data_IF_656385843272
#
_entry.id   IF_656385843272
#
_cell.length_a   1.000
_cell.length_b   1.000
_cell.length_c   1.000
_cell.angle_alpha   90.00
_cell.angle_beta   90.00
_cell.angle_gamma   90.00
#
_symmetry.space_group_name_H-M   'P 1'
#
loop_
_entity.id
_entity.type
_entity.pdbx_description
1 polymer ?
#
# COMPACT_ATOMS: atom_id res chain seq x y z
N UNK A 1 33.75 -22.01 -55.52
CA UNK A 1 33.90 -21.17 -56.67
C UNK A 1 33.14 -20.00 -56.01
N UNK A 2 33.64 -18.77 -56.14
CA UNK A 2 35.05 -17.92 -55.87
C UNK A 2 34.74 -16.45 -55.02
N UNK A 3 35.87 -16.40 -54.08
CA UNK A 3 37.24 -15.28 -54.06
C UNK A 3 36.73 -14.65 -54.86
N UNK A 4 36.71 -12.97 -54.46
CA UNK A 4 37.90 -12.05 -54.11
C UNK A 4 36.94 -10.37 -53.61
N UNK A 5 37.80 -9.60 -53.04
CA UNK A 5 38.85 -9.01 -52.02
C UNK A 5 38.28 -8.45 -51.49
N UNK A 6 39.44 -8.50 -50.22
CA UNK A 6 40.52 -7.57 -49.86
C UNK A 6 40.04 -5.97 -49.71
N UNK A 7 40.11 -5.09 -49.20
CA UNK A 7 41.44 -5.11 -48.19
C UNK A 7 41.26 -3.85 -46.82
N UNK A 8 41.49 -4.64 -45.08
CA UNK A 8 42.76 -3.94 -44.82
C UNK A 8 42.74 -2.22 -45.06
N UNK A 9 42.63 -1.42 -43.74
CA UNK A 9 43.80 -0.97 -43.05
C UNK A 9 43.46 -0.15 -41.89
N UNK A 10 44.16 -0.68 -40.83
CA UNK A 10 44.52 -0.51 -39.16
C UNK A 10 44.29 1.08 -38.89
N UNK A 11 43.91 1.59 -38.07
CA UNK A 11 44.64 2.91 -37.18
C UNK A 11 44.01 2.31 -35.76
N UNK A 12 44.91 1.75 -34.91
CA UNK A 12 44.82 2.23 -33.15
C UNK A 12 44.46 3.52 -33.20
N UNK A 13 43.92 4.50 -32.49
CA UNK A 13 43.80 5.46 -31.47
C UNK A 13 43.22 5.51 -30.51
N UNK A 14 43.50 5.23 -29.17
CA UNK A 14 43.58 5.31 -27.58
C UNK A 14 43.09 7.19 -27.68
N UNK A 15 42.20 7.21 -27.01
CA UNK A 15 42.14 8.23 -25.95
C UNK A 15 40.23 8.64 -25.52
N UNK A 16 40.24 9.11 -24.52
CA UNK A 16 39.52 10.02 -24.13
C UNK A 16 38.03 9.76 -23.43
N UNK A 17 37.87 8.51 -22.58
CA UNK A 17 36.18 8.72 -21.73
C UNK A 17 36.52 9.63 -20.62
N UNK A 18 36.52 10.85 -21.03
CA UNK A 18 35.98 12.21 -20.05
C UNK A 18 34.35 12.69 -19.71
N UNK A 19 33.76 11.65 -18.74
CA UNK A 19 32.98 12.10 -18.35
C UNK A 19 33.30 13.25 -17.70
N UNK A 20 32.45 14.49 -17.60
CA UNK A 20 32.53 16.12 -17.10
C UNK A 20 32.00 15.59 -15.46
N UNK A 21 32.79 15.69 -14.58
CA UNK A 21 32.61 15.72 -12.88
C UNK A 21 32.52 17.25 -12.68
N UNK A 22 31.65 17.63 -12.82
CA UNK A 22 31.40 19.09 -12.26
C UNK A 22 31.56 19.11 -10.50
N UNK A 23 32.51 19.34 -10.45
CA UNK A 23 33.11 19.84 -9.23
C UNK A 23 32.26 20.60 -7.96
N UNK A 24 31.52 20.10 -7.72
CA UNK A 24 30.65 21.12 -6.41
C UNK A 24 31.65 21.13 -5.02
N UNK A 25 32.55 22.27 -4.92
CA UNK A 25 33.31 22.62 -4.02
C UNK A 25 32.24 22.32 -2.88
N UNK A 26 32.80 22.02 -1.50
CA UNK A 26 32.81 21.55 -0.59
C UNK A 26 32.00 20.16 -0.59
N UNK A 27 33.79 18.75 -0.07
CA UNK A 27 33.75 17.74 -0.21
C UNK A 27 32.64 16.50 0.75
N UNK A 28 31.23 16.62 0.56
CA UNK A 28 30.48 16.16 0.95
C UNK A 28 30.36 15.05 -0.12
N UNK A 29 30.63 13.96 -0.16
CA UNK A 29 30.31 12.39 -0.64
C UNK A 29 28.90 12.53 -0.56
N UNK A 30 27.78 13.30 -1.44
CA UNK A 30 26.63 12.96 -1.63
C UNK A 30 26.23 11.56 -1.64
N UNK A 31 25.26 10.97 -1.28
CA UNK A 31 24.75 9.35 -1.27
C UNK A 31 24.49 9.56 -2.23
N UNK A 32 24.51 8.07 -3.17
CA UNK A 32 24.05 7.80 -4.75
C UNK A 32 22.92 7.89 -4.72
N UNK A 33 21.75 8.36 -3.48
CA UNK A 33 20.47 8.32 -3.90
C UNK A 33 20.07 9.09 -3.42
N UNK A 34 19.32 10.08 -3.84
CA UNK A 34 18.35 11.40 -3.43
C UNK A 34 17.62 11.30 -2.90
N UNK A 35 17.85 11.35 -1.73
CA UNK A 35 16.82 11.25 -0.19
C UNK A 35 15.81 12.14 -0.24
N UNK A 36 15.72 13.11 -1.01
CA UNK A 36 14.89 14.30 -0.90
C UNK A 36 13.39 14.31 -1.98
N UNK A 37 13.76 13.13 -2.95
CA UNK A 37 12.62 12.43 -3.86
C UNK A 37 11.94 11.66 -2.51
N UNK A 38 12.46 10.43 -2.04
CA UNK A 38 12.18 9.43 -1.16
C UNK A 38 11.45 9.74 0.33
N UNK A 39 11.96 10.81 0.75
CA UNK A 39 10.98 11.36 1.76
C UNK A 39 9.74 11.88 1.55
N UNK A 40 9.86 13.09 0.27
CA UNK A 40 8.29 13.31 -0.53
C UNK A 40 7.47 12.49 -0.44
N UNK A 41 8.01 11.26 -1.32
CA UNK A 41 7.20 9.92 -1.28
C UNK A 41 7.09 9.69 -0.08
N UNK A 42 7.35 9.52 1.41
CA UNK A 42 6.94 8.88 2.22
C UNK A 42 6.09 9.64 3.04
N UNK A 43 6.22 11.45 3.37
CA UNK A 43 5.38 11.82 3.62
C UNK A 43 3.89 12.04 2.87
N UNK A 44 3.94 12.17 1.47
CA UNK A 44 2.80 11.78 0.97
C UNK A 44 2.35 10.25 1.09
N UNK A 45 2.67 8.87 1.34
CA UNK A 45 2.01 7.95 2.12
C UNK A 45 1.77 8.10 3.14
N UNK A 46 2.47 9.01 4.17
CA UNK A 46 1.77 8.64 5.23
C UNK A 46 0.56 9.98 5.46
N UNK A 47 0.39 11.30 4.85
CA UNK A 47 -1.08 11.78 4.36
C UNK A 47 -2.30 10.37 4.06
N UNK A 48 -1.93 9.71 2.75
CA UNK A 48 -2.84 8.99 2.20
C UNK A 48 -3.09 8.41 3.00
N UNK A 49 -2.54 7.51 4.27
CA UNK A 49 -2.20 6.57 5.06
C UNK A 49 -3.41 7.41 6.29
N UNK A 50 -2.99 8.83 6.88
CA UNK A 50 -4.00 9.48 7.50
C UNK A 50 -5.63 9.66 7.09
N UNK A 51 -5.17 9.79 6.12
CA UNK A 51 -6.98 9.94 5.21
C UNK A 51 -7.65 9.00 5.22
N UNK A 52 -7.30 7.55 4.51
CA UNK A 52 -7.42 6.13 4.82
C UNK A 52 -8.11 6.05 5.98
N UNK A 53 -7.28 6.31 7.13
CA UNK A 53 -7.65 5.79 8.88
C UNK A 53 -8.61 6.84 9.19
N UNK A 54 -9.07 8.10 8.78
CA UNK A 54 -10.00 8.83 9.42
C UNK A 54 -11.50 8.12 8.59
N UNK A 55 -11.49 7.74 7.14
CA UNK A 55 -12.54 7.13 6.44
C UNK A 55 -12.74 6.26 6.80
N UNK A 56 -11.77 5.35 7.66
CA UNK A 56 -12.51 4.30 8.39
C UNK A 56 -13.05 4.48 9.92
N UNK A 57 -12.42 5.12 10.23
CA UNK A 57 -12.88 5.92 11.79
C UNK A 57 -14.25 6.26 11.77
N UNK A 58 -14.07 7.45 10.60
CA UNK A 58 -16.04 8.47 10.69
C UNK A 58 -16.36 7.90 9.56
N UNK A 59 -16.17 6.60 9.05
CA UNK A 59 -17.39 6.89 8.32
C UNK A 59 -17.97 5.20 8.14
N UNK A 60 -17.20 4.26 8.62
CA UNK A 60 -17.57 3.08 9.02
C UNK A 60 -17.21 2.65 10.61
N UNK A 61 -16.89 3.21 11.42
CA UNK A 61 -16.99 2.96 13.23
C UNK A 61 -15.74 2.35 13.37
N UNK A 62 -15.10 1.94 12.42
CA UNK A 62 -14.01 0.62 12.67
C UNK A 62 -12.34 1.52 13.33
N UNK A 63 -12.09 0.89 14.53
CA UNK A 63 -10.43 1.41 15.47
C UNK A 63 -9.28 1.00 14.21
N UNK A 64 -9.05 1.62 13.57
CA UNK A 64 -7.86 1.68 13.06
C UNK A 64 -6.69 1.65 13.35
N UNK A 65 -5.44 0.57 13.60
CA UNK A 65 -4.19 0.60 14.16
C UNK A 65 -3.25 0.48 12.95
N UNK A 66 -1.85 0.41 13.36
CA UNK A 66 -0.89 0.52 12.82
C UNK A 66 -1.11 -1.42 12.42
N UNK A 67 -0.65 -1.73 10.87
CA UNK A 67 -0.48 -2.60 10.24
C UNK A 67 1.22 -3.56 10.24
N UNK A 68 1.86 -2.64 10.94
CA UNK A 68 3.49 -3.28 10.95
C UNK A 68 3.73 -4.68 10.58
N UNK A 69 2.77 -4.97 12.06
CA UNK A 69 3.19 -6.80 12.25
C UNK A 69 2.68 -7.73 11.58
N UNK A 70 1.95 -7.41 10.33
CA UNK A 70 1.62 -7.81 9.70
C UNK A 70 1.80 -7.55 7.89
N UNK A 71 2.75 -6.63 7.85
CA UNK A 71 2.83 -6.24 6.29
C UNK A 71 2.14 -5.16 5.92
N UNK A 72 1.10 -4.40 6.51
CA UNK A 72 0.29 -3.69 5.50
C UNK A 72 0.50 -2.18 6.51
N UNK A 73 -0.26 -1.31 6.19
CA UNK A 73 -0.26 -0.14 6.30
C UNK A 73 -0.94 -0.33 7.94
N UNK A 74 -2.28 -0.40 7.45
CA UNK A 74 -3.10 -0.39 8.70
C UNK A 74 -4.41 -1.72 8.73
N UNK A 75 -4.65 -1.99 10.26
CA UNK A 75 -5.52 -2.95 10.25
C UNK A 75 -6.82 -2.66 11.36
N UNK A 76 -8.02 -2.93 10.83
CA UNK A 76 -9.08 -2.64 11.20
C UNK A 76 -9.86 -3.82 12.39
N UNK A 77 -10.00 -3.18 13.54
CA UNK A 77 -10.94 -3.98 14.72
C UNK A 77 -12.30 -3.03 14.53
N UNK A 78 -13.34 -3.93 14.98
CA UNK A 78 -14.69 -4.31 15.17
C UNK A 78 -14.89 -3.25 16.33
N UNK A 79 -13.79 -3.74 17.42
CA UNK A 79 -13.83 -2.94 18.90
C UNK A 79 -12.73 -2.88 19.43
N UNK A 80 -12.86 -3.14 20.67
CA UNK A 80 -11.44 -2.67 21.20
C UNK A 80 -10.31 -3.98 20.70
N UNK A 81 -9.04 -3.42 20.63
CA UNK A 81 -8.22 -4.71 20.48
C UNK A 81 -7.80 -5.34 21.55
N UNK A 82 -8.28 -4.86 22.50
CA UNK A 82 -8.16 -5.76 23.74
C UNK A 82 -8.85 -7.03 23.59
N UNK A 83 -10.06 -7.28 22.99
CA UNK A 83 -11.19 -7.98 23.26
C UNK A 83 -11.25 -8.83 22.33
N UNK A 84 -11.46 -8.35 20.92
CA UNK A 84 -11.41 -8.63 19.16
C UNK A 84 -10.21 -8.49 18.58
N UNK A 85 -10.07 -9.86 17.47
CA UNK A 85 -8.96 -9.90 16.67
C UNK A 85 -9.23 -8.97 15.52
N UNK A 86 -8.54 -8.24 15.33
CA UNK A 86 -8.85 -8.01 13.86
C UNK A 86 -9.28 -8.46 12.87
N UNK A 87 -9.91 -8.19 11.92
CA UNK A 87 -10.68 -9.22 10.76
C UNK A 87 -10.10 -8.34 9.37
N UNK A 88 -9.61 -7.13 9.40
CA UNK A 88 -8.96 -6.70 7.87
C UNK A 88 -8.00 -6.34 8.27
N UNK A 89 -6.83 -6.23 7.22
CA UNK A 89 -6.08 -5.66 6.95
C UNK A 89 -5.83 -4.72 5.28
N UNK A 90 -5.10 -3.67 5.61
CA UNK A 90 -5.76 -2.84 5.07
C UNK A 90 -4.39 -2.20 4.68
N UNK A 91 -3.92 -2.37 3.10
CA UNK A 91 -2.80 -1.90 2.17
C UNK A 91 -3.00 -0.74 1.42
N UNK A 92 -2.46 0.77 1.51
CA UNK A 92 -2.85 1.82 0.97
C UNK A 92 -1.77 2.19 -0.24
N UNK A 93 -2.58 1.76 -1.44
CA UNK A 93 -1.95 2.05 -2.26
C UNK A 93 -1.29 3.33 -2.97
N UNK A 94 -0.36 4.24 -3.35
CA UNK A 94 0.20 5.39 -3.32
C UNK A 94 -0.53 5.90 -4.82
N UNK A 95 -1.33 6.64 -4.28
CA UNK A 95 -1.98 7.52 -5.70
C UNK A 95 -0.61 7.98 -7.16
N UNK A 96 -1.89 8.41 -7.95
CA UNK A 96 -1.52 9.58 -9.01
C UNK A 96 -0.32 8.66 -9.80
N UNK A 97 0.39 9.45 -11.05
CA UNK A 97 1.07 8.49 -12.10
C UNK A 97 2.08 7.34 -12.17
N UNK A 98 2.88 7.69 -10.38
CA UNK A 98 3.29 6.92 -10.17
C UNK A 98 2.95 5.72 -8.97
N UNK A 99 1.97 5.75 -9.12
CA UNK A 99 0.91 4.77 -8.33
C UNK A 99 0.80 3.46 -8.72
N UNK A 100 1.62 2.52 -8.72
CA UNK A 100 1.92 1.08 -9.42
C UNK A 100 2.53 0.60 -8.13
N UNK A 101 1.66 -0.79 -7.80
CA UNK A 101 1.96 -1.52 -6.71
C UNK A 101 2.64 -3.01 -7.71
N UNK A 102 3.64 -3.55 -7.37
CA UNK A 102 4.11 -4.75 -7.51
C UNK A 102 3.42 -5.98 -7.05
N UNK A 103 2.76 -6.63 -8.38
CA UNK A 103 2.32 -7.84 -8.04
C UNK A 103 2.71 -8.87 -7.09
N UNK A 104 4.43 -8.88 -7.04
CA UNK A 104 4.92 -9.72 -6.28
C UNK A 104 4.08 -9.19 -5.10
N UNK A 105 4.66 -8.34 -4.54
CA UNK A 105 3.88 -7.74 -3.68
C UNK A 105 2.49 -8.04 -3.21
N UNK A 106 1.90 -7.75 -3.81
CA UNK A 106 0.13 -8.26 -3.84
C UNK A 106 0.14 -9.62 -3.49
N UNK A 107 0.83 -10.61 -4.19
CA UNK A 107 0.63 -11.91 -4.04
C UNK A 107 1.51 -12.16 -2.63
N UNK A 108 2.68 -11.85 -2.13
CA UNK A 108 2.86 -11.80 -1.02
C UNK A 108 1.93 -11.44 0.00
N UNK A 109 1.22 -10.42 0.14
CA UNK A 109 0.19 -10.33 1.23
C UNK A 109 -0.80 -10.84 0.90
N UNK A 110 -1.43 -11.24 0.03
CA UNK A 110 -2.48 -12.20 -0.27
C UNK A 110 -2.17 -13.73 0.65
N UNK A 111 -1.09 -14.23 0.13
CA UNK A 111 -0.45 -15.34 0.97
C UNK A 111 -0.64 -15.34 2.60
N UNK A 112 -0.40 -14.33 2.91
CA UNK A 112 -0.05 -14.22 4.68
C UNK A 112 -1.49 -13.87 5.24
N UNK A 113 -2.67 -13.24 4.22
CA UNK A 113 -3.81 -13.46 4.90
C UNK A 113 -4.47 -15.15 5.52
N UNK A 114 -4.15 -15.97 4.51
CA UNK A 114 -5.03 -16.96 5.24
C UNK A 114 -4.38 -17.56 6.32
N UNK A 115 -2.89 -17.26 6.87
CA UNK A 115 -2.02 -17.37 8.23
C UNK A 115 -2.58 -16.59 9.18
N UNK A 116 -3.13 -15.69 8.72
CA UNK A 116 -3.43 -14.29 9.71
C UNK A 116 -4.76 -14.65 10.39
N UNK A 117 -5.94 -15.37 9.51
CA UNK A 117 -6.83 -15.31 9.50
C UNK A 117 -7.68 -13.80 9.62
N UNK A 118 -7.08 -13.08 8.19
CA UNK A 118 -7.82 -11.88 7.67
C UNK A 118 -8.04 -11.85 6.70
N UNK A 119 -8.39 -10.87 5.99
CA UNK A 119 -9.00 -10.53 4.47
C UNK A 119 -8.00 -9.40 4.77
N UNK A 120 -7.30 -8.92 3.15
CA UNK A 120 -6.52 -8.02 2.65
C UNK A 120 -7.64 -7.40 1.88
N UNK A 121 -7.66 -5.75 2.30
CA UNK A 121 -7.89 -4.77 1.40
C UNK A 121 -7.16 -3.93 0.69
N UNK A 122 -7.41 -3.41 -0.38
CA UNK A 122 -6.36 -2.39 -0.85
C UNK A 122 -7.07 -1.45 -1.04
N UNK A 123 -6.67 -0.10 -0.63
CA UNK A 123 -7.38 1.03 -0.85
C UNK A 123 -6.23 1.50 -1.75
N UNK A 124 -6.68 3.17 -2.17
CA UNK A 124 -6.20 3.86 -3.42
C UNK A 124 -6.70 5.13 -3.25
N UNK A 125 -6.30 6.12 -3.22
CA UNK A 125 -7.28 7.82 -3.17
C UNK A 125 -7.35 8.17 -4.17
N UNK A 126 -8.38 8.62 -4.55
CA UNK A 126 -8.91 9.10 -6.09
C UNK A 126 -9.03 10.64 -5.70
N UNK A 127 -8.32 11.84 -5.82
CA UNK A 127 -8.41 12.74 -5.96
C UNK A 127 -9.57 13.88 -6.85
N UNK A 128 -10.88 14.32 -6.57
CA UNK A 128 -11.71 14.88 -7.68
C UNK A 128 -11.31 16.13 -7.75
N UNK A 129 -11.05 16.02 -9.12
CA UNK A 129 -10.60 17.55 -9.67
C UNK A 129 -12.48 18.24 -9.92
N UNK A 130 -12.87 19.41 -9.21
CA UNK A 130 -13.49 20.13 -9.04
C UNK A 130 -14.26 20.93 -10.59
N UNK A 131 -13.68 20.29 -11.51
CA UNK A 131 -13.62 20.89 -12.62
C UNK A 131 -14.76 20.14 -13.66
N UNK A 132 -14.90 18.96 -12.92
CA UNK A 132 -16.33 18.19 -12.99
C UNK A 132 -17.57 18.12 -12.12
N UNK A 133 -17.58 18.93 -11.46
CA UNK A 133 -18.64 18.40 -10.23
C UNK A 133 -19.78 19.81 -10.82
N UNK A 134 -20.24 19.37 -11.75
CA UNK A 134 -21.32 19.84 -12.56
C UNK A 134 -22.72 18.70 -11.64
N UNK A 135 -23.15 19.99 -10.62
CA UNK A 135 -24.24 19.69 -9.86
C UNK A 135 -24.90 18.46 -9.66
N UNK A 136 -25.52 19.04 -8.06
CA UNK A 136 -26.59 17.73 -7.36
C UNK A 136 -25.84 16.45 -5.99
N UNK A 137 -25.21 17.16 -5.09
CA UNK A 137 -25.23 16.58 -4.03
C UNK A 137 -24.90 17.16 -2.63
N UNK A 138 -25.76 17.49 -1.66
CA UNK A 138 -26.26 18.72 -0.60
C UNK A 138 -24.40 18.56 -0.20
N UNK A 139 -24.13 19.85 0.75
CA UNK A 139 -23.29 19.11 1.34
C UNK A 139 -23.50 18.87 2.87
N UNK A 140 -22.80 17.81 2.95
CA UNK A 140 -22.97 17.55 4.77
C UNK A 140 -21.45 18.07 5.32
N UNK A 141 -22.34 18.61 6.63
CA UNK A 141 -22.35 19.89 7.27
C UNK A 141 -20.52 19.94 8.03
N UNK A 142 -19.49 20.59 7.87
CA UNK A 142 -18.31 20.71 8.14
C UNK A 142 -18.36 20.82 9.39
N UNK A 143 -17.34 20.13 10.14
CA UNK A 143 -17.15 20.22 11.58
C UNK A 143 -15.56 20.72 11.72
N UNK A 144 -15.39 21.76 12.41
CA UNK A 144 -14.49 22.64 12.66
C UNK A 144 -12.97 21.88 13.05
N UNK A 145 -11.82 21.61 12.03
CA UNK A 145 -10.47 21.32 11.82
C UNK A 145 -9.87 20.61 10.80
N UNK A 146 -10.72 20.24 9.71
CA UNK A 146 -9.92 19.51 8.83
C UNK A 146 -9.20 20.80 7.77
N UNK A 147 -7.62 20.54 7.73
CA UNK A 147 -7.38 20.69 6.20
C UNK A 147 -7.39 20.68 5.27
N UNK A 148 -7.87 21.77 4.33
CA UNK A 148 -8.22 21.61 3.18
C UNK A 148 -7.89 20.58 2.26
N UNK A 149 -8.05 19.33 2.42
CA UNK A 149 -7.85 18.44 1.35
C UNK A 149 -9.16 18.04 0.90
N UNK A 150 -8.90 18.70 -0.25
CA UNK A 150 -9.80 19.16 -1.52
C UNK A 150 -10.67 17.60 -1.83
N UNK A 151 -11.56 17.30 -1.98
CA UNK A 151 -12.72 16.74 -2.50
C UNK A 151 -11.82 15.46 -3.38
N UNK A 152 -11.95 13.92 -2.68
CA UNK A 152 -11.52 13.02 -2.39
C UNK A 152 -12.31 11.98 -2.13
N UNK A 153 -12.17 10.37 -3.10
CA UNK A 153 -12.87 9.32 -2.61
C UNK A 153 -11.41 8.27 -2.29
N UNK A 154 -12.35 7.52 -1.29
CA UNK A 154 -11.64 6.19 -0.92
C UNK A 154 -11.82 5.00 -1.68
N UNK A 155 -10.83 4.75 -2.75
CA UNK A 155 -11.48 3.33 -3.44
C UNK A 155 -11.02 2.06 -2.60
N UNK A 156 -11.61 1.00 -2.75
CA UNK A 156 -11.54 -0.24 -1.90
C UNK A 156 -11.67 -1.35 -2.90
N UNK A 157 -10.72 -2.48 -2.90
CA UNK A 157 -10.68 -3.63 -3.20
C UNK A 157 -10.17 -5.16 -1.86
N UNK A 158 -11.25 -5.63 -1.45
CA UNK A 158 -11.03 -6.92 -0.65
C UNK A 158 -10.55 -7.73 -1.68
N UNK A 159 -9.51 -8.11 -1.23
CA UNK A 159 -9.20 -9.79 -1.58
C UNK A 159 -9.32 -10.79 -0.90
N UNK A 160 -9.89 -12.10 -0.99
CA UNK A 160 -10.09 -12.80 0.16
C UNK A 160 -9.36 -14.27 -1.10
N UNK A 161 -8.55 -14.68 -0.26
CA UNK A 161 -7.52 -16.12 -0.89
C UNK A 161 -8.60 -17.25 0.18
N UNK A 162 -9.84 -17.38 -0.53
CA UNK A 162 -10.72 -18.53 -0.28
C UNK A 162 -9.99 -19.89 -1.38
N UNK A 163 -9.02 -19.84 -2.00
CA UNK A 163 -8.73 -20.79 -2.91
C UNK A 163 -7.55 -21.56 -2.52
N UNK A 164 -6.99 -22.48 -2.31
CA UNK A 164 -6.92 -23.05 -1.40
C UNK A 164 -7.02 -24.43 -2.39
N UNK A 165 -7.23 -25.10 -3.51
CA UNK A 165 -7.98 -26.12 -4.49
C UNK A 165 -7.63 -27.24 -3.59
N UNK A 166 -7.01 -27.71 -2.58
CA UNK A 166 -7.40 -28.73 -1.97
C UNK A 166 -7.86 -28.64 -0.20
N UNK A 167 -8.23 -28.23 0.11
CA UNK A 167 -8.97 -28.29 1.43
C UNK A 167 -10.19 -29.15 1.42
N UNK A 168 -10.38 -30.59 1.49
CA UNK A 168 -11.50 -31.09 1.73
C UNK A 168 -11.81 -31.13 2.97
N UNK A 169 -12.99 -30.46 3.73
CA UNK A 169 -13.72 -30.25 4.72
C UNK A 169 -14.13 -31.78 5.02
N UNK A 170 -13.76 -32.04 6.00
CA UNK A 170 -14.84 -32.94 6.29
C UNK A 170 -16.00 -32.80 6.76
N UNK A 171 -17.30 -32.45 6.51
CA UNK A 171 -18.62 -32.43 6.40
C UNK A 171 -18.99 -32.48 7.81
N UNK A 172 -18.41 -31.99 8.78
CA UNK A 172 -19.07 -31.89 9.91
C UNK A 172 -19.30 -30.91 11.03
N UNK A 173 -19.79 -29.63 10.48
CA UNK A 173 -20.84 -28.97 11.40
C UNK A 173 -20.91 -27.63 10.88
N UNK A 174 -22.53 -27.11 10.81
CA UNK A 174 -22.31 -25.94 10.60
C UNK A 174 -22.63 -25.25 11.92
N UNK A 175 -22.67 -23.72 11.28
CA UNK A 175 -23.07 -22.61 12.53
C UNK A 175 -21.79 -21.77 13.07
N UNK A 176 -21.00 -21.11 12.91
CA UNK A 176 -20.13 -19.75 13.10
C UNK A 176 -19.45 -19.31 12.22
N UNK A 177 -19.61 -19.31 10.65
CA UNK A 177 -18.36 -18.30 10.04
C UNK A 177 -19.24 -16.45 10.08
N UNK A 178 -19.26 -15.90 10.45
CA UNK A 178 -19.47 -14.61 10.64
C UNK A 178 -17.98 -13.90 10.68
N UNK A 179 -18.05 -12.97 9.78
CA UNK A 179 -16.96 -12.20 10.12
C UNK A 179 -17.07 -11.36 11.28
N UNK A 180 -16.18 -10.76 12.12
CA UNK A 180 -16.04 -9.73 13.82
C UNK A 180 -16.40 -11.07 14.89
N UNK A 181 -16.40 -12.61 14.92
CA UNK A 181 -16.87 -13.37 15.68
C UNK A 181 -15.98 -13.96 16.97
N UNK A 182 -14.35 -13.66 16.28
CA UNK A 182 -12.86 -14.07 17.39
C UNK A 182 -12.86 -13.29 17.98
N UNK A 183 -13.20 -14.02 19.08
CA UNK A 183 -12.53 -13.57 20.50
C UNK A 183 -11.85 -13.93 20.88
N UNK A 184 -10.81 -13.14 21.45
CA UNK A 184 -9.79 -13.38 22.34
C UNK A 184 -9.96 -14.48 23.07
N UNK A 185 -9.36 -15.39 23.29
CA UNK A 185 -9.61 -16.87 24.49
C UNK A 185 -9.26 -15.91 25.67
N UNK A 186 -9.82 -15.81 26.73
CA UNK A 186 -9.08 -15.21 28.00
C UNK A 186 -8.32 -16.26 28.80
N UNK A 187 -7.55 -16.16 28.72
CA UNK A 187 -5.89 -16.67 29.64
C UNK A 187 -6.48 -16.87 31.00
N UNK A 188 -6.73 -17.93 31.57
CA UNK A 188 -7.22 -17.94 32.96
C UNK A 188 -5.94 -17.59 33.78
N UNK A 189 -5.35 -16.72 33.85
CA UNK A 189 -4.08 -15.95 34.93
C UNK A 189 -4.55 -14.19 35.21
N UNK A 190 -5.77 -14.43 35.85
CA UNK A 190 -5.59 -13.43 36.46
C UNK A 190 -5.66 -14.02 38.07
N UNK A 191 -4.43 -13.39 39.27
CA UNK A 191 -4.73 -13.87 40.48
C UNK A 191 -5.69 -13.65 41.34
#
# INVERSE_FOLDING_TARGET
>A
CTLKDQAMVDTLTTQGEERPTEATENGAILPPFDISSELERHARRAREIELVRRHYERNRGYRAVSGLQFGTDLVLYADDPSVVHSDFCVNVIPGGKDGAIDWRNIQTLVRQMPDLHKTLILTYIKWVSKDEAGTNGAPVVDDINDVDDGDYEVCEIAITSEHAPFRHKKSSQPELDGAGLQLKKKTKYQR
#
